data_IF_802330414206
#
_entry.id   IF_802330414206
#
_cell.length_a   1.000
_cell.length_b   1.000
_cell.length_c   1.000
_cell.angle_alpha   90.00
_cell.angle_beta   90.00
_cell.angle_gamma   90.00
#
_symmetry.space_group_name_H-M   'P 1'
#
loop_
_entity.id
_entity.type
_entity.pdbx_description
1 polymer ?
#
# COMPACT_ATOMS: atom_id res chain seq x y z
N UNK A 1 8.70 25.13 2.95
CA UNK A 1 7.08 25.42 1.94
C UNK A 1 6.89 24.30 0.57
N UNK A 2 5.95 24.40 1.16
CA UNK A 2 5.42 23.00 -0.24
C UNK A 2 5.49 23.68 -1.29
N UNK A 3 6.16 23.19 -2.45
CA UNK A 3 5.79 23.54 -3.94
C UNK A 3 4.71 22.64 -4.24
N UNK A 4 4.22 23.32 -5.73
CA UNK A 4 3.23 22.44 -6.67
C UNK A 4 3.83 20.69 -6.47
N UNK A 5 5.05 20.78 -7.51
CA UNK A 5 5.48 19.15 -7.60
C UNK A 5 5.63 18.72 -6.49
N UNK A 6 5.59 19.10 -4.59
CA UNK A 6 5.74 18.10 -4.26
C UNK A 6 4.52 17.88 -3.66
N UNK A 7 3.12 18.94 -3.79
CA UNK A 7 2.06 18.30 -3.85
C UNK A 7 1.72 17.11 -4.76
N UNK A 8 2.12 17.03 -5.87
CA UNK A 8 2.00 15.98 -7.17
C UNK A 8 2.17 14.97 -6.32
N UNK A 9 3.55 14.39 -6.00
CA UNK A 9 4.29 13.39 -5.40
C UNK A 9 3.57 12.92 -4.16
N UNK A 10 2.91 14.18 -3.50
CA UNK A 10 1.80 13.39 -2.26
C UNK A 10 0.78 12.50 -2.69
N UNK A 11 0.39 13.61 -3.96
CA UNK A 11 -0.95 12.49 -4.34
C UNK A 11 -0.71 11.27 -5.52
N UNK A 12 0.19 10.86 -5.89
CA UNK A 12 1.05 9.93 -6.79
C UNK A 12 0.11 8.57 -6.18
N UNK A 13 0.34 8.45 -4.73
CA UNK A 13 -0.10 6.69 -4.30
C UNK A 13 -1.54 7.13 -4.15
N UNK A 14 -1.89 8.01 -3.50
CA UNK A 14 -3.87 7.98 -3.76
C UNK A 14 -4.32 8.32 -5.15
N UNK A 15 -3.54 8.90 -6.13
CA UNK A 15 -4.05 8.70 -7.82
C UNK A 15 -4.10 7.58 -8.15
N UNK A 16 -2.70 6.41 -8.06
CA UNK A 16 -2.76 5.71 -8.47
C UNK A 16 -3.96 4.43 -7.70
N UNK A 17 -3.78 4.36 -6.65
CA UNK A 17 -4.27 3.60 -5.72
C UNK A 17 -5.95 3.64 -5.50
N UNK A 18 -6.40 4.67 -5.74
CA UNK A 18 -7.77 5.04 -6.07
C UNK A 18 -8.54 4.51 -7.19
N UNK A 19 -8.19 5.21 -8.22
CA UNK A 19 -7.91 5.10 -9.51
C UNK A 19 -8.02 3.78 -10.10
N UNK A 20 -7.28 3.17 -9.78
CA UNK A 20 -7.10 1.43 -9.59
C UNK A 20 -8.62 0.83 -9.23
N UNK A 21 -8.53 1.09 -7.85
CA UNK A 21 -9.34 1.05 -7.09
C UNK A 21 -10.80 0.61 -7.16
N UNK A 22 -11.09 1.50 -8.17
CA UNK A 22 -12.25 2.04 -8.55
C UNK A 22 -12.50 1.33 -9.70
N UNK A 23 -11.71 0.23 -11.05
CA UNK A 23 -11.82 -0.50 -11.75
C UNK A 23 -11.59 -1.68 -11.17
N UNK A 24 -11.07 -1.91 -10.27
CA UNK A 24 -10.51 -3.20 -9.37
C UNK A 24 -10.89 -2.79 -7.63
N UNK A 25 -12.39 -3.15 -7.73
CA UNK A 25 -12.77 -2.66 -6.31
C UNK A 25 -12.06 -3.58 -5.32
N UNK A 26 -11.70 -3.33 -4.26
CA UNK A 26 -10.91 -4.71 -3.11
C UNK A 26 -12.39 -4.17 -2.32
N UNK A 27 -12.82 -3.03 -1.68
CA UNK A 27 -13.03 -3.07 -0.43
C UNK A 27 -14.09 -4.17 0.04
N UNK A 28 -15.10 -4.53 -1.30
CA UNK A 28 -16.00 -5.33 -0.40
C UNK A 28 -16.18 -7.05 -0.67
N UNK A 29 -14.54 -7.23 -1.28
CA UNK A 29 -14.08 -8.42 -1.90
C UNK A 29 -13.24 -9.22 -0.84
N UNK A 30 -12.10 -8.27 -0.37
CA UNK A 30 -11.23 -8.23 0.40
C UNK A 30 -11.65 -8.93 1.56
N UNK A 31 -11.14 -10.73 1.27
CA UNK A 31 -11.35 -11.17 2.69
C UNK A 31 -12.12 -11.76 2.95
N UNK A 32 -13.33 -11.95 1.49
CA UNK A 32 -14.67 -12.06 1.84
C UNK A 32 -15.19 -13.11 2.64
N UNK A 33 -14.75 -14.59 2.79
CA UNK A 33 -14.55 -15.70 3.38
C UNK A 33 -14.10 -15.62 4.63
N UNK A 34 -13.16 -15.19 4.93
CA UNK A 34 -12.20 -14.60 6.05
C UNK A 34 -13.10 -14.56 7.58
N UNK A 35 -13.09 -15.28 8.63
CA UNK A 35 -13.80 -15.24 9.63
C UNK A 35 -13.32 -13.74 10.12
N UNK A 36 -12.19 -13.48 10.82
CA UNK A 36 -12.01 -12.06 11.27
C UNK A 36 -12.01 -10.81 10.21
N UNK A 37 -12.67 -10.99 9.11
CA UNK A 37 -12.62 -9.88 8.49
C UNK A 37 -13.34 -8.94 8.77
N UNK A 38 -12.81 -7.68 8.47
CA UNK A 38 -13.45 -6.48 9.34
C UNK A 38 -14.48 -6.22 8.21
N UNK A 39 -15.49 -4.86 8.89
CA UNK A 39 -16.39 -4.47 7.81
C UNK A 39 -15.64 -3.78 6.58
N UNK A 40 -16.77 -3.83 5.54
CA UNK A 40 -16.41 -3.40 3.90
C UNK A 40 -15.48 -1.75 4.43
N UNK A 41 -16.01 -0.79 5.05
CA UNK A 41 -15.89 0.32 5.22
C UNK A 41 -14.25 0.65 5.77
N UNK A 42 -14.15 -0.04 6.85
CA UNK A 42 -12.82 -0.20 7.05
C UNK A 42 -11.93 0.03 5.75
N UNK A 43 -11.54 -1.12 5.34
CA UNK A 43 -11.31 -0.83 3.87
C UNK A 43 -11.13 0.39 2.93
N UNK A 44 -12.49 0.68 2.67
CA UNK A 44 -12.20 1.88 2.01
C UNK A 44 -12.10 3.17 3.09
N UNK A 45 -11.94 3.10 4.29
CA UNK A 45 -11.35 4.22 5.26
C UNK A 45 -9.81 4.31 5.28
N UNK A 46 -9.67 3.14 5.49
CA UNK A 46 -7.88 2.64 5.69
C UNK A 46 -6.92 3.07 4.63
N UNK A 47 -7.46 1.96 3.41
CA UNK A 47 -6.12 2.63 2.24
C UNK A 47 -6.47 3.91 1.78
N UNK A 48 -7.19 4.74 1.69
CA UNK A 48 -7.22 5.82 1.36
C UNK A 48 -5.75 6.83 2.36
N UNK A 49 -6.31 6.76 3.74
CA UNK A 49 -5.35 7.51 4.66
C UNK A 49 -3.69 6.46 4.10
N UNK A 50 -3.77 5.40 4.02
CA UNK A 50 -2.41 4.84 3.77
C UNK A 50 -1.63 5.37 2.84
N UNK A 51 -2.32 5.72 1.90
CA UNK A 51 -1.98 5.90 0.42
C UNK A 51 -1.37 8.04 0.62
N UNK A 52 -2.30 8.52 1.30
CA UNK A 52 -1.87 10.12 1.70
C UNK A 52 -0.09 9.72 2.55
N UNK A 53 -0.52 8.69 3.57
CA UNK A 53 0.82 8.61 4.50
C UNK A 53 2.06 8.43 3.94
N UNK A 54 1.64 7.11 2.61
CA UNK A 54 2.86 7.10 1.99
C UNK A 54 3.21 8.15 0.65
N UNK A 55 2.22 8.48 0.48
CA UNK A 55 2.45 9.95 -0.50
C UNK A 55 3.66 11.30 0.16
N UNK A 56 3.07 11.01 1.23
CA UNK A 56 4.17 12.22 2.00
C UNK A 56 5.71 11.91 2.75
N UNK A 57 5.57 10.80 3.21
CA UNK A 57 6.56 10.00 2.46
C UNK A 57 7.48 10.10 1.85
N UNK A 58 7.08 9.64 0.36
CA UNK A 58 7.70 9.86 -0.38
C UNK A 58 8.53 11.43 -0.72
N UNK A 59 7.22 12.45 -0.44
CA UNK A 59 7.58 13.88 -1.03
C UNK A 59 8.78 13.90 0.09
N UNK A 60 8.82 13.40 1.05
CA UNK A 60 9.84 13.84 2.38
C UNK A 60 11.43 13.06 1.33
N UNK A 61 11.29 12.22 1.03
CA UNK A 61 12.44 11.00 0.60
C UNK A 61 12.78 12.11 -0.75
N UNK A 62 11.90 12.56 -1.50
CA UNK A 62 11.99 13.45 -2.45
C UNK A 62 12.97 14.69 -2.35
N UNK A 63 12.55 15.36 -0.67
CA UNK A 63 12.71 16.32 -0.51
C UNK A 63 15.52 16.17 0.45
N UNK A 64 15.18 14.84 0.56
CA UNK A 64 16.18 14.42 1.19
C UNK A 64 17.15 13.18 0.03
N UNK A 65 16.83 12.63 -0.82
CA UNK A 65 17.80 11.75 -1.13
C UNK A 65 16.84 11.24 -2.25
N UNK A 66 17.38 11.29 -3.60
CA UNK A 66 16.32 10.50 -5.00
C UNK A 66 16.35 9.29 -4.44
N UNK A 67 17.89 8.92 -4.28
CA UNK A 67 17.46 7.39 -4.59
C UNK A 67 16.57 6.66 -2.95
N UNK A 68 16.25 7.45 -2.92
CA UNK A 68 15.49 6.94 -1.56
C UNK A 68 13.88 7.30 -1.83
N UNK A 69 13.79 8.28 -2.55
CA UNK A 69 12.73 8.40 -3.53
C UNK A 69 12.27 7.28 -4.53
N UNK A 70 13.25 6.89 -5.11
CA UNK A 70 12.86 5.67 -6.32
C UNK A 70 12.09 4.69 -5.38
N UNK A 71 13.23 4.46 -4.70
CA UNK A 71 12.41 3.29 -3.66
C UNK A 71 11.08 3.57 -2.96
N UNK A 72 11.03 4.64 -2.66
CA UNK A 72 9.75 4.75 -1.89
C UNK A 72 8.41 4.81 -3.50
N UNK A 73 8.90 5.04 -4.45
CA UNK A 73 8.20 4.81 -5.99
C UNK A 73 7.82 3.60 -5.98
N UNK A 74 9.10 2.99 -6.30
CA UNK A 74 9.10 1.20 -6.72
C UNK A 74 8.39 0.50 -5.48
N UNK A 75 7.85 0.98 -4.57
CA UNK A 75 6.96 0.45 -3.45
C UNK A 75 5.88 0.60 -4.04
N UNK A 76 5.75 1.80 -3.83
CA UNK A 76 4.29 2.60 -4.57
C UNK A 76 3.45 1.49 -5.33
N UNK A 77 4.30 0.98 -6.73
CA UNK A 77 3.88 0.62 -8.18
C UNK A 77 3.73 -0.96 -7.17
N UNK A 78 4.72 -1.29 -6.63
CA UNK A 78 4.00 -2.43 -6.21
C UNK A 78 3.36 -2.88 -5.43
N UNK A 79 3.07 -2.08 -4.25
CA UNK A 79 1.76 -2.11 -3.66
C UNK A 79 -0.07 -1.80 -4.55
N UNK A 80 0.42 -0.92 -5.59
CA UNK A 80 -1.24 -0.92 -6.23
C UNK A 80 -0.86 -1.81 -7.57
N UNK A 81 -0.02 -2.59 -7.61
CA UNK A 81 -0.35 -3.69 -8.49
C UNK A 81 -1.01 -4.76 -7.59
N UNK A 82 -0.64 -5.14 -6.42
CA UNK A 82 -1.60 -5.93 -5.68
C UNK A 82 -3.07 -5.76 -5.72
N UNK A 83 -3.18 -4.61 -5.78
CA UNK A 83 -4.94 -3.84 -6.23
C UNK A 83 -5.43 -4.59 -7.69
N UNK A 84 -4.55 -4.74 -8.74
CA UNK A 84 -4.71 -5.26 -9.87
C UNK A 84 -4.84 -6.06 -9.68
N UNK A 85 -3.45 -7.48 -9.05
CA UNK A 85 -3.91 -8.85 -9.04
C UNK A 85 -4.79 -9.09 -8.14
N UNK A 86 -5.52 -8.51 -7.15
CA UNK A 86 -6.08 -9.43 -6.24
C UNK A 86 -7.75 -8.48 -6.71
N UNK A 87 -7.79 -7.23 -7.06
CA UNK A 87 -9.20 -6.70 -7.62
C UNK A 87 -9.73 -7.27 -8.66
N UNK A 88 -9.09 -7.27 -9.74
CA UNK A 88 -9.04 -7.47 -11.53
C UNK A 88 -8.88 -9.04 -11.58
N UNK A 89 -7.98 -9.19 -11.47
CA UNK A 89 -7.30 -11.07 -11.88
C UNK A 89 -7.99 -12.10 -10.92
N UNK A 90 -8.04 -11.60 -9.53
CA UNK A 90 -8.68 -12.56 -8.75
C UNK A 90 -7.46 -13.64 -8.66
N UNK A 91 -6.08 -13.49 -8.78
CA UNK A 91 -5.38 -14.78 -8.71
C UNK A 91 -4.73 -14.02 -7.02
N UNK A 92 -5.14 -14.84 -5.99
CA UNK A 92 -5.19 -14.91 -4.35
C UNK A 92 -3.47 -15.41 -4.17
N UNK A 93 -3.17 -16.07 -5.24
CA UNK A 93 -1.42 -16.73 -5.51
C UNK A 93 -0.89 -15.67 -5.14
N UNK A 94 -0.68 -15.03 -6.79
CA UNK A 94 0.16 -13.81 -6.60
C UNK A 94 -0.13 -12.85 -6.38
N UNK A 95 -1.49 -12.31 -6.29
CA UNK A 95 -1.40 -11.12 -4.81
C UNK A 95 -0.73 -11.26 -3.41
N UNK A 96 -0.59 -12.32 -2.87
CA UNK A 96 0.13 -12.73 -1.49
C UNK A 96 1.28 -12.93 -1.70
N UNK A 97 1.84 -13.18 -3.27
CA UNK A 97 3.11 -12.91 -3.31
C UNK A 97 3.75 -11.35 -3.29
N UNK A 98 2.74 -10.69 -4.22
CA UNK A 98 3.06 -9.34 -3.98
C UNK A 98 3.33 -8.55 -2.92
N UNK A 99 2.01 -8.86 -2.04
CA UNK A 99 2.10 -8.28 -0.66
C UNK A 99 3.39 -8.50 -0.15
N UNK A 100 4.16 -10.15 0.07
CA UNK A 100 5.15 -9.87 0.39
C UNK A 100 6.44 -9.72 0.11
N UNK A 101 6.20 -8.84 -1.33
CA UNK A 101 7.48 -8.10 -1.88
C UNK A 101 6.96 -6.73 -0.92
N UNK A 102 5.90 -6.07 -0.85
CA UNK A 102 5.82 -4.68 -0.57
C UNK A 102 5.85 -5.02 0.79
N UNK A 103 6.00 -5.85 1.94
CA UNK A 103 6.15 -5.95 3.21
C UNK A 103 7.53 -5.58 3.28
N UNK A 104 8.87 -6.43 2.67
CA UNK A 104 9.97 -6.58 2.34
C UNK A 104 10.59 -4.61 1.86
N UNK A 105 9.91 -3.66 0.67
CA UNK A 105 10.00 -2.98 0.33
C UNK A 105 9.59 -2.11 1.50
N UNK A 106 8.82 -2.63 1.94
CA UNK A 106 8.41 -0.96 2.85
C UNK A 106 9.11 -1.16 4.14
N UNK A 107 9.77 -2.58 4.65
CA UNK A 107 11.22 -2.67 5.71
C UNK A 107 12.10 -1.94 5.46
N UNK A 108 12.64 -1.91 3.88
CA UNK A 108 14.12 -1.22 3.61
C UNK A 108 13.39 0.47 3.11
N UNK A 109 12.16 0.86 2.83
CA UNK A 109 12.08 1.90 2.86
C UNK A 109 12.12 2.87 4.28
N UNK A 110 11.81 1.89 5.68
CA UNK A 110 11.83 2.62 6.97
C UNK A 110 13.49 2.11 7.61
N UNK A 111 14.50 1.39 7.04
CA UNK A 111 15.16 0.91 7.56
C UNK A 111 15.94 2.12 7.11
N UNK A 112 15.81 2.92 5.87
CA UNK A 112 16.40 3.65 4.91
C UNK A 112 15.90 5.37 5.41
N UNK A 113 15.05 4.98 6.10
CA UNK A 113 13.83 6.73 6.33
C UNK A 113 14.53 7.04 8.12
N UNK A 114 14.11 8.03 8.42
CA UNK A 114 14.39 8.50 9.49
C UNK A 114 13.18 9.34 10.10
N UNK A 115 13.12 9.72 11.01
CA UNK A 115 12.18 10.46 11.97
C UNK A 115 10.66 10.16 11.74
N UNK A 116 9.72 10.82 11.14
CA UNK A 116 8.81 11.37 10.98
C UNK A 116 8.56 9.52 9.90
N UNK A 117 8.89 9.92 8.66
CA UNK A 117 8.88 8.56 7.89
C UNK A 117 9.07 7.17 8.38
N UNK A 118 9.39 6.69 9.18
CA UNK A 118 9.92 5.64 10.12
C UNK A 118 8.30 5.19 10.87
N UNK A 119 7.56 6.21 11.06
CA UNK A 119 6.04 6.39 11.65
C UNK A 119 5.06 6.34 10.90
N UNK A 120 5.55 7.07 10.11
CA UNK A 120 4.08 6.69 8.56
C UNK A 120 4.36 5.45 7.87
N UNK A 121 5.06 4.98 7.70
CA UNK A 121 5.17 3.85 7.48
C UNK A 121 5.15 2.68 7.89
N UNK A 122 5.34 3.29 9.47
CA UNK A 122 5.26 1.84 10.13
C UNK A 122 3.72 1.33 10.41
N UNK A 123 2.62 2.36 10.32
CA UNK A 123 1.11 1.85 9.82
C UNK A 123 0.85 1.72 8.33
N UNK A 124 1.65 1.83 7.85
CA UNK A 124 1.57 0.80 6.59
C UNK A 124 2.11 -0.03 6.35
N UNK A 125 2.97 -0.51 7.05
CA UNK A 125 3.41 -2.28 7.47
C UNK A 125 2.62 -2.60 7.91
N UNK A 126 1.98 -2.23 9.14
CA UNK A 126 1.06 -2.85 10.15
C UNK A 126 -0.09 -3.61 9.44
N UNK A 127 -0.84 -2.62 8.51
CA UNK A 127 -1.70 -2.67 7.97
C UNK A 127 -1.36 -3.61 6.28
N UNK A 128 -0.20 -3.89 6.03
CA UNK A 128 -0.16 -4.56 4.82
C UNK A 128 0.33 -6.29 5.52
N UNK A 129 0.72 -6.42 6.45
CA UNK A 129 1.26 -7.39 7.33
C UNK A 129 -0.33 -7.69 7.76
N UNK A 130 -1.40 -7.18 8.16
CA UNK A 130 -2.47 -8.17 8.46
C UNK A 130 -3.35 -8.35 7.22
N UNK A 131 -3.18 -7.46 5.93
CA UNK A 131 -3.79 -7.80 4.75
C UNK A 131 -3.00 -9.05 4.12
N UNK A 132 -1.93 -9.12 4.15
CA UNK A 132 -1.01 -10.23 3.97
C UNK A 132 -1.76 -11.74 4.80
N UNK A 133 -2.05 -11.68 6.33
CA UNK A 133 -2.78 -12.45 7.10
C UNK A 133 -4.14 -12.95 6.12
N UNK A 134 -4.96 -11.98 5.60
CA UNK A 134 -6.49 -12.63 5.35
C UNK A 134 -5.97 -12.95 3.91
N UNK A 135 -4.96 -12.53 3.07
CA UNK A 135 -4.58 -13.10 2.03
C UNK A 135 -3.99 -14.73 1.83
N UNK A 136 -3.12 -14.96 2.90
CA UNK A 136 -2.53 -16.26 3.46
C UNK A 136 -3.91 -17.19 3.62
N UNK A 137 -4.48 -16.73 4.29
CA UNK A 137 -5.83 -17.40 4.75
C UNK A 137 -6.93 -17.62 3.46
N UNK A 138 -6.91 -17.02 2.61
CA UNK A 138 -7.80 -17.02 1.78
C UNK A 138 -6.89 -18.36 0.80
N UNK A 139 -5.82 -18.12 0.15
CA UNK A 139 -4.74 -18.95 -0.02
C UNK A 139 -5.42 -20.29 0.49
N UNK A 140 -5.34 -20.43 1.72
CA UNK A 140 -5.11 -21.91 2.25
C UNK A 140 -6.43 -22.67 2.44
N UNK A 141 -7.28 -21.87 3.02
CA UNK A 141 -8.74 -22.18 2.99
C UNK A 141 -9.56 -22.30 1.47
N UNK A 142 -9.17 -21.88 0.64
CA UNK A 142 -9.21 -22.13 -1.29
C UNK A 142 -9.03 -23.12 -1.86
#
# INVERSE_FOLDING_TARGET
MITIFEILIILIPSILGYGLSMICPISKNAGKNVPFRPPSYVFAIVWPILFLLLGISMMLAYRKNLNLFWLYFITTIVIVSWIFFYGCIKNNIISMIILFISIILIGCCIFFSENIQRILMAFLLAWCIFASILNVYEVTVN
#
